data_IF_905079232646
#
_entry.id   IF_905079232646
#
_cell.length_a   1.000
_cell.length_b   1.000
_cell.length_c   1.000
_cell.angle_alpha   90.00
_cell.angle_beta   90.00
_cell.angle_gamma   90.00
#
_symmetry.space_group_name_H-M   'P 1'
#
loop_
_entity.id
_entity.type
_entity.pdbx_description
1 polymer ?
#
# COMPACT_ATOMS: atom_id res chain seq x y z
N UNK A 1 24.53 -15.71 41.36
CA UNK A 1 23.09 -15.42 41.76
C UNK A 1 22.68 -14.10 40.92
N UNK A 2 22.37 -14.47 39.75
CA UNK A 2 21.26 -13.79 38.89
C UNK A 2 20.55 -12.75 39.62
N UNK A 3 20.60 -11.50 39.98
CA UNK A 3 19.59 -10.42 40.30
C UNK A 3 19.07 -10.38 39.05
N UNK A 4 17.30 -11.35 39.15
CA UNK A 4 16.49 -10.48 38.79
C UNK A 4 16.17 -9.05 38.92
N UNK A 5 16.50 -8.28 37.49
CA UNK A 5 16.37 -7.41 37.71
C UNK A 5 14.68 -7.34 38.00
N UNK A 6 14.19 -6.92 39.16
CA UNK A 6 12.43 -6.39 39.39
C UNK A 6 12.41 -5.44 38.18
N UNK A 7 11.47 -5.61 37.36
CA UNK A 7 10.72 -4.52 36.12
C UNK A 7 10.31 -3.40 37.08
N UNK A 8 11.28 -2.36 37.57
CA UNK A 8 10.71 -0.98 37.82
C UNK A 8 9.28 -0.87 37.44
N UNK A 9 8.69 -0.26 38.90
CA UNK A 9 6.84 0.06 38.31
C UNK A 9 7.28 0.76 37.70
N UNK A 10 5.91 0.46 36.73
CA UNK A 10 5.13 1.26 35.53
C UNK A 10 3.79 1.83 35.97
N UNK A 11 3.70 3.27 36.45
CA UNK A 11 2.51 4.03 36.73
C UNK A 11 2.04 4.79 35.43
N UNK A 12 0.24 5.11 35.32
CA UNK A 12 -0.14 5.76 34.12
C UNK A 12 0.04 7.19 34.56
N UNK A 13 1.05 7.78 35.62
CA UNK A 13 1.53 8.99 35.63
C UNK A 13 2.70 9.59 35.42
N UNK A 14 3.65 8.28 34.39
CA UNK A 14 4.54 8.10 33.75
C UNK A 14 4.41 8.47 32.07
N UNK A 15 3.18 8.33 31.48
CA UNK A 15 2.44 8.90 30.44
C UNK A 15 2.89 9.97 30.40
N UNK A 16 3.05 11.33 31.04
CA UNK A 16 3.71 12.48 31.13
C UNK A 16 4.73 12.43 31.64
N UNK A 17 5.71 12.12 31.85
CA UNK A 17 6.90 12.15 32.02
C UNK A 17 7.98 11.47 31.19
N UNK A 18 8.30 12.34 30.28
CA UNK A 18 9.75 11.94 29.13
C UNK A 18 10.67 13.08 30.02
N UNK A 19 11.55 12.30 30.27
CA UNK A 19 13.04 13.38 31.20
C UNK A 19 14.07 13.65 29.93
N UNK A 20 14.35 14.48 30.35
CA UNK A 20 15.76 15.11 29.53
C UNK A 20 16.65 13.78 29.54
N UNK A 21 16.75 13.12 30.97
CA UNK A 21 18.04 11.60 30.70
C UNK A 21 17.60 10.84 29.43
N UNK A 22 16.61 10.72 29.46
CA UNK A 22 15.53 9.77 28.75
C UNK A 22 15.62 10.38 27.25
N UNK A 23 15.67 11.31 26.73
CA UNK A 23 15.32 12.25 25.55
C UNK A 23 16.97 11.93 25.24
N UNK A 24 17.72 12.37 26.17
CA UNK A 24 19.57 12.05 26.05
C UNK A 24 19.74 10.95 25.08
N UNK A 25 19.64 9.28 26.25
CA UNK A 25 19.49 8.61 25.80
C UNK A 25 19.02 7.83 24.35
N UNK A 26 17.81 8.28 24.08
CA UNK A 26 17.46 8.19 22.75
C UNK A 26 18.30 9.17 21.47
N UNK A 27 19.14 10.00 21.74
CA UNK A 27 20.00 10.59 20.71
C UNK A 27 21.12 9.80 20.59
N UNK A 28 22.02 9.02 21.54
CA UNK A 28 22.34 7.96 21.38
C UNK A 28 21.91 6.81 20.90
N UNK A 29 21.46 6.22 21.17
CA UNK A 29 20.04 5.36 20.33
C UNK A 29 20.11 5.37 18.89
N UNK A 30 20.23 6.38 18.52
CA UNK A 30 19.29 7.18 17.12
C UNK A 30 20.76 7.03 16.64
N UNK A 31 22.22 7.74 16.82
CA UNK A 31 23.36 7.79 16.25
C UNK A 31 24.11 6.70 15.96
N UNK A 32 23.77 5.78 17.34
CA UNK A 32 23.95 4.08 16.80
C UNK A 32 23.78 3.69 16.30
N UNK A 33 21.78 4.07 15.38
CA UNK A 33 21.28 3.13 14.90
C UNK A 33 21.81 3.98 13.68
N UNK A 34 21.69 4.99 13.14
CA UNK A 34 21.97 5.48 11.54
C UNK A 34 23.30 5.40 11.11
N UNK A 35 24.53 5.49 12.32
CA UNK A 35 25.58 5.36 11.79
C UNK A 35 26.37 3.60 12.28
N UNK A 36 26.04 2.73 12.40
CA UNK A 36 26.44 1.14 12.71
C UNK A 36 26.80 1.37 13.81
N UNK A 37 27.27 2.43 14.87
CA UNK A 37 28.18 2.80 15.79
C UNK A 37 29.65 3.49 15.41
N UNK A 38 29.45 3.78 14.52
CA UNK A 38 30.93 3.72 13.78
C UNK A 38 30.83 5.71 14.22
N UNK A 39 30.32 6.26 14.85
CA UNK A 39 29.89 7.83 14.90
C UNK A 39 28.74 8.07 16.09
N UNK A 40 29.87 8.54 17.39
CA UNK A 40 29.25 9.36 18.50
C UNK A 40 28.61 10.73 18.42
N UNK A 41 27.44 11.00 18.97
CA UNK A 41 27.19 12.79 18.99
C UNK A 41 27.93 13.25 19.31
N UNK A 42 29.06 14.13 19.00
CA UNK A 42 29.46 15.57 19.53
C UNK A 42 28.68 16.63 20.61
N UNK A 43 29.67 17.07 21.71
CA UNK A 43 28.98 17.80 22.77
C UNK A 43 27.86 19.10 22.16
N UNK A 44 27.88 19.78 20.82
CA UNK A 44 27.11 20.58 20.41
C UNK A 44 25.90 19.83 19.57
N UNK A 45 26.29 18.45 18.78
CA UNK A 45 25.11 17.99 18.58
C UNK A 45 23.95 17.43 19.76
N UNK A 46 24.76 17.04 20.79
CA UNK A 46 23.47 16.36 21.63
C UNK A 46 22.86 17.77 22.34
N UNK A 47 23.42 18.89 22.15
CA UNK A 47 22.78 20.28 22.87
C UNK A 47 22.20 20.66 21.73
N UNK A 48 21.72 20.15 20.47
CA UNK A 48 21.46 20.51 19.49
C UNK A 48 20.14 19.76 19.52
N UNK A 49 20.22 18.15 19.47
CA UNK A 49 19.15 17.50 19.63
C UNK A 49 18.16 17.50 20.53
N UNK A 50 18.90 17.99 21.74
CA UNK A 50 18.17 17.78 22.97
C UNK A 50 16.86 18.89 23.16
N UNK A 51 17.77 19.81 22.61
CA UNK A 51 16.57 20.96 22.07
C UNK A 51 15.68 20.29 21.13
N UNK A 52 15.73 19.99 20.19
CA UNK A 52 14.89 19.10 19.27
C UNK A 52 13.74 18.64 19.79
N UNK A 53 14.41 17.32 20.79
CA UNK A 53 14.24 16.71 21.46
C UNK A 53 12.53 17.04 22.78
N UNK A 54 12.83 18.13 22.89
CA UNK A 54 12.21 19.42 23.63
C UNK A 54 11.53 20.14 23.14
N UNK A 55 11.42 20.52 21.98
CA UNK A 55 10.85 21.20 21.18
C UNK A 55 9.14 20.21 20.93
N UNK A 56 9.43 18.74 20.16
CA UNK A 56 8.73 18.14 19.92
C UNK A 56 8.33 17.69 21.09
N UNK A 57 8.63 17.71 21.96
CA UNK A 57 7.84 17.29 23.18
C UNK A 57 6.71 18.30 23.64
N UNK A 58 7.25 19.95 23.37
CA UNK A 58 6.24 21.08 23.96
C UNK A 58 5.29 21.10 22.98
N UNK A 59 5.10 20.70 21.50
CA UNK A 59 4.62 20.40 20.40
C UNK A 59 3.21 19.04 20.53
N UNK A 60 3.82 18.06 21.45
CA UNK A 60 2.78 16.92 21.50
C UNK A 60 3.51 16.74 22.61
N UNK A 61 2.83 16.70 24.05
CA UNK A 61 3.04 16.51 25.09
C UNK A 61 3.09 15.18 25.37
N UNK A 62 2.46 14.15 24.50
CA UNK A 62 2.24 12.75 24.85
C UNK A 62 3.36 11.90 23.54
N UNK A 63 3.85 12.72 23.21
CA UNK A 63 5.30 11.76 22.25
C UNK A 63 5.86 11.16 23.17
N UNK A 64 6.38 9.82 22.95
CA UNK A 64 7.05 8.26 23.32
C UNK A 64 8.96 9.05 22.93
N UNK A 65 9.42 8.40 23.98
CA UNK A 65 10.92 8.09 23.70
C UNK A 65 10.85 7.61 22.02
N UNK A 66 10.57 6.60 22.07
CA UNK A 66 10.83 5.87 20.42
C UNK A 66 10.92 6.57 19.30
N UNK A 67 9.27 7.73 19.55
CA UNK A 67 8.85 8.10 18.39
C UNK A 67 10.28 9.85 18.08
N UNK A 68 10.33 10.08 19.53
CA UNK A 68 11.86 11.21 19.63
C UNK A 68 12.90 10.42 19.08
N UNK A 69 13.40 9.73 19.71
CA UNK A 69 14.54 8.30 18.76
C UNK A 69 14.17 8.60 17.14
N UNK A 70 13.11 8.03 16.51
CA UNK A 70 12.99 7.61 15.58
C UNK A 70 12.87 9.18 14.46
N UNK A 71 12.40 10.19 15.15
CA UNK A 71 12.38 11.40 14.46
C UNK A 71 13.38 11.97 14.40
N UNK A 72 14.78 12.22 15.19
CA UNK A 72 16.29 12.28 15.25
C UNK A 72 16.79 11.43 14.00
N UNK A 73 16.50 10.04 14.32
CA UNK A 73 16.89 8.74 13.64
C UNK A 73 16.68 9.39 11.95
N UNK A 74 15.70 10.04 11.89
CA UNK A 74 14.92 10.48 10.54
C UNK A 74 16.07 11.54 10.21
N UNK A 75 16.27 12.58 10.92
CA UNK A 75 16.68 13.99 10.70
C UNK A 75 18.06 13.76 10.19
N UNK A 76 18.86 12.55 11.31
CA UNK A 76 20.55 11.93 10.77
C UNK A 76 20.68 11.25 9.58
N UNK A 77 19.20 10.48 9.46
CA UNK A 77 19.66 9.84 7.95
C UNK A 77 19.39 10.96 6.72
N UNK A 78 18.16 11.60 6.94
CA UNK A 78 18.72 12.83 5.73
C UNK A 78 20.08 13.58 5.74
N UNK A 79 20.46 13.79 7.02
CA UNK A 79 21.36 14.35 6.99
C UNK A 79 23.16 13.64 6.05
N UNK A 80 23.02 12.44 6.64
CA UNK A 80 23.86 11.38 6.07
C UNK A 80 23.31 10.96 4.36
N UNK A 81 22.40 10.99 4.16
CA UNK A 81 22.30 10.47 2.60
C UNK A 81 22.44 12.38 1.76
N UNK A 82 22.31 13.11 2.79
CA UNK A 82 22.54 14.36 2.07
C UNK A 82 20.71 15.39 1.72
N UNK A 83 20.13 14.85 1.73
CA UNK A 83 19.11 15.30 1.93
C UNK A 83 18.41 15.98 2.65
N UNK A 84 19.17 16.44 3.75
CA UNK A 84 18.51 17.67 4.62
C UNK A 84 18.29 18.75 3.92
N UNK A 85 19.62 19.28 3.02
CA UNK A 85 19.75 20.30 2.44
C UNK A 85 20.54 19.84 0.89
N UNK A 86 20.21 20.62 -0.25
CA UNK A 86 20.07 20.44 -1.54
C UNK A 86 21.64 21.37 -1.77
N UNK A 87 22.44 21.16 -0.81
CA UNK A 87 24.03 21.82 -1.53
C UNK A 87 24.47 21.65 -2.50
N UNK A 88 25.52 22.04 -3.39
CA UNK A 88 26.16 21.85 -4.52
C UNK A 88 27.05 20.41 -4.67
N UNK A 89 27.09 20.36 -2.98
CA UNK A 89 27.89 19.03 -2.65
C UNK A 89 27.00 17.97 -2.58
N UNK A 90 25.77 17.94 -2.11
CA UNK A 90 25.15 16.68 -2.23
C UNK A 90 24.29 16.88 -3.32
N UNK A 91 23.91 18.02 -4.48
CA UNK A 91 23.67 17.69 -5.77
C UNK A 91 24.71 16.82 -6.82
N UNK A 92 26.00 17.10 -6.15
CA UNK A 92 27.37 16.13 -6.91
C UNK A 92 27.03 14.64 -6.74
N UNK A 93 26.95 14.69 -5.44
CA UNK A 93 26.94 13.15 -5.16
C UNK A 93 25.61 12.33 -5.36
N UNK A 94 24.34 13.29 -5.21
CA UNK A 94 23.01 12.58 -6.28
C UNK A 94 23.40 12.10 -7.87
N UNK A 95 24.03 13.02 -8.45
CA UNK A 95 24.46 12.96 -9.22
C UNK A 95 24.99 11.98 -9.92
N UNK A 96 26.51 11.43 -9.42
CA UNK A 96 27.53 10.44 -9.50
C UNK A 96 26.95 9.13 -8.98
N UNK A 97 25.16 9.09 -7.57
CA UNK A 97 24.76 7.88 -7.63
C UNK A 97 24.11 7.76 -8.90
N UNK A 98 22.99 8.26 -9.44
CA UNK A 98 22.30 8.36 -10.21
C UNK A 98 23.00 7.74 -11.10
N UNK A 99 23.81 8.45 -12.14
CA UNK A 99 24.56 7.65 -13.16
C UNK A 99 25.47 5.90 -12.57
N UNK A 100 25.94 6.02 -11.62
CA UNK A 100 26.15 4.64 -11.03
C UNK A 100 25.28 3.96 -11.04
N UNK A 101 24.02 3.70 -10.61
CA UNK A 101 23.09 2.98 -10.58
C UNK A 101 22.17 3.31 -11.66
N UNK A 102 21.89 4.13 -12.26
CA UNK A 102 21.33 3.49 -13.75
C UNK A 102 22.21 2.88 -15.01
N UNK A 103 23.31 3.21 -14.63
CA UNK A 103 24.45 2.22 -15.49
C UNK A 103 24.58 1.05 -15.12
N UNK A 104 24.72 0.73 -14.13
CA UNK A 104 24.33 -0.60 -13.68
C UNK A 104 23.38 -1.38 -14.06
N UNK A 105 22.22 -1.01 -13.99
CA UNK A 105 21.18 -0.97 -14.06
C UNK A 105 20.26 -1.71 -15.84
N UNK A 106 21.06 -0.70 -16.42
CA UNK A 106 20.79 -1.04 -17.80
C UNK A 106 21.81 -1.00 -18.78
N UNK A 107 22.84 -0.68 -18.55
CA UNK A 107 23.91 -0.96 -19.32
C UNK A 107 24.65 -2.75 -18.69
N UNK A 108 24.39 -3.12 -17.09
CA UNK A 108 25.11 -4.20 -16.65
C UNK A 108 26.67 -3.64 -16.63
N UNK A 109 26.58 -2.75 -16.09
CA UNK A 109 27.99 -2.42 -15.60
C UNK A 109 28.23 -0.84 -14.41
N UNK A 110 28.23 -0.55 -13.46
CA UNK A 110 28.17 0.61 -12.57
C UNK A 110 29.44 1.36 -13.63
N UNK A 111 29.60 2.87 -14.36
CA UNK A 111 30.42 3.31 -14.34
C UNK A 111 30.75 5.20 -13.65
N UNK A 112 31.49 5.57 -13.35
CA UNK A 112 32.28 6.65 -13.26
C UNK A 112 31.28 8.09 -13.67
N UNK A 113 30.75 9.04 -13.42
CA UNK A 113 30.61 10.41 -13.79
C UNK A 113 31.62 10.87 -14.37
N UNK A 114 31.47 11.27 -16.25
CA UNK A 114 32.47 11.95 -16.39
C UNK A 114 32.31 13.39 -16.50
N UNK A 115 32.96 14.52 -16.10
CA UNK A 115 32.93 16.07 -15.57
C UNK A 115 31.86 16.84 -16.95
N UNK A 116 31.58 15.99 -18.53
CA UNK A 116 30.84 16.35 -19.35
C UNK A 116 29.51 15.93 -18.56
N UNK A 117 29.46 14.97 -17.69
CA UNK A 117 28.31 14.34 -16.98
C UNK A 117 27.62 15.52 -16.00
N UNK A 118 28.74 15.63 -14.97
CA UNK A 118 28.76 16.68 -14.03
C UNK A 118 28.19 17.74 -14.42
N UNK A 119 28.92 18.50 -15.12
CA UNK A 119 28.62 19.87 -16.16
C UNK A 119 27.26 19.46 -16.11
N UNK A 120 26.68 18.89 -17.30
CA UNK A 120 25.14 18.77 -17.75
C UNK A 120 24.29 18.13 -16.37
N UNK A 121 24.14 17.59 -15.64
CA UNK A 121 23.26 17.32 -14.70
C UNK A 121 23.26 18.28 -13.36
N UNK A 122 24.56 19.02 -13.28
CA UNK A 122 24.49 20.26 -12.14
C UNK A 122 23.55 21.42 -13.07
N UNK A 123 23.91 21.47 -14.13
CA UNK A 123 22.95 22.65 -15.56
C UNK A 123 21.18 22.37 -14.88
N UNK A 124 20.80 21.06 -15.00
CA UNK A 124 19.25 20.24 -14.68
C UNK A 124 19.21 20.79 -12.86
N UNK A 125 19.98 20.47 -12.73
CA UNK A 125 19.38 20.54 -10.81
C UNK A 125 19.57 22.45 -11.09
N UNK A 126 20.10 22.95 -11.06
CA UNK A 126 19.92 24.37 -11.21
C UNK A 126 18.89 24.92 -12.30
N UNK A 127 18.80 24.13 -12.94
CA UNK A 127 16.99 24.67 -13.80
C UNK A 127 16.12 24.23 -12.90
N UNK A 128 15.98 22.83 -12.77
CA UNK A 128 14.95 22.53 -11.65
C UNK A 128 14.59 23.18 -10.36
N UNK A 129 15.94 23.51 -9.53
CA UNK A 129 15.79 24.59 -8.38
C UNK A 129 15.16 26.12 -8.91
N UNK A 130 15.26 26.41 -9.84
CA UNK A 130 14.82 27.76 -10.40
C UNK A 130 13.64 27.79 -10.49
N UNK A 131 12.98 26.36 -11.32
CA UNK A 131 11.63 26.59 -11.62
C UNK A 131 10.60 26.23 -9.92
N UNK A 132 11.22 25.44 -9.31
CA UNK A 132 10.59 25.45 -8.23
C UNK A 132 11.64 25.72 -6.89
N UNK A 133 11.96 26.87 -6.64
CA UNK A 133 13.23 27.10 -5.66
C UNK A 133 12.65 26.41 -4.14
N UNK A 134 11.66 26.10 -4.67
CA UNK A 134 11.08 25.34 -2.28
C UNK A 134 11.01 23.55 -2.86
N UNK A 135 12.23 23.63 -4.06
CA UNK A 135 12.11 21.50 -4.17
C UNK A 135 12.77 21.01 -2.97
N UNK A 136 12.25 20.11 -2.64
CA UNK A 136 12.38 19.45 -1.33
C UNK A 136 14.23 18.46 -1.98
N UNK A 137 14.99 17.90 -1.28
CA UNK A 137 16.33 17.36 -1.57
C UNK A 137 16.18 16.21 -1.94
N UNK A 138 15.58 15.53 -1.77
CA UNK A 138 14.80 13.88 -2.34
C UNK A 138 14.11 14.06 -3.27
N UNK A 139 12.93 15.32 -3.84
CA UNK A 139 12.14 15.14 -5.08
C UNK A 139 13.46 15.46 -5.89
N UNK A 140 14.52 16.83 -5.72
CA UNK A 140 15.71 17.01 -6.82
C UNK A 140 16.39 15.81 -7.01
N UNK A 141 16.97 14.88 -5.83
CA UNK A 141 17.45 13.45 -6.12
C UNK A 141 16.86 12.76 -7.10
N UNK A 142 15.56 12.29 -6.77
CA UNK A 142 14.99 11.57 -8.19
C UNK A 142 14.66 12.07 -8.88
N UNK A 143 14.18 13.51 -9.18
CA UNK A 143 14.24 14.31 -10.60
C UNK A 143 15.34 14.03 -11.66
N UNK A 144 16.73 14.22 -10.48
CA UNK A 144 17.94 13.93 -11.40
C UNK A 144 18.36 12.61 -12.29
N UNK A 145 18.12 11.51 -11.20
CA UNK A 145 17.58 10.26 -11.56
C UNK A 145 16.45 9.73 -12.51
N UNK A 146 15.79 10.40 -12.66
CA UNK A 146 14.93 9.99 -13.52
C UNK A 146 15.11 10.58 -15.32
N UNK A 147 15.88 12.09 -14.94
CA UNK A 147 16.35 12.30 -15.82
C UNK A 147 17.50 11.52 -16.49
N UNK A 148 18.41 11.48 -15.56
CA UNK A 148 19.53 10.25 -15.99
C UNK A 148 19.31 8.89 -17.15
N UNK A 149 18.06 8.35 -15.85
CA UNK A 149 17.62 7.17 -16.74
C UNK A 149 16.99 7.49 -17.67
N UNK A 150 16.26 8.51 -18.22
CA UNK A 150 15.45 8.63 -19.74
C UNK A 150 16.39 9.22 -20.76
N UNK A 151 17.27 9.75 -19.94
CA UNK A 151 18.76 9.34 -21.03
C UNK A 151 19.25 8.45 -21.60
N UNK A 152 19.43 7.70 -20.94
CA UNK A 152 20.36 6.24 -21.46
C UNK A 152 19.16 5.43 -21.70
N UNK A 153 18.14 5.30 -21.56
CA UNK A 153 16.83 4.83 -21.91
C UNK A 153 16.25 5.27 -23.51
N UNK A 154 16.71 6.19 -23.73
CA UNK A 154 16.08 7.25 -25.12
C UNK A 154 14.92 7.62 -24.51
N UNK A 155 14.26 7.61 -23.48
CA UNK A 155 12.96 8.64 -23.18
C UNK A 155 13.23 9.83 -22.62
N UNK A 156 14.07 10.47 -22.70
CA UNK A 156 14.21 11.69 -22.57
C UNK A 156 14.01 13.03 -24.08
N UNK A 157 13.60 11.99 -24.97
CA UNK A 157 13.36 12.98 -26.30
C UNK A 157 12.25 12.08 -27.08
N UNK A 158 11.33 12.97 -28.02
CA UNK A 158 10.76 11.99 -29.11
C UNK A 158 11.71 12.66 -30.80
N UNK A 159 12.89 12.90 -30.24
CA UNK A 159 13.71 13.18 -31.54
C UNK A 159 13.47 11.34 -32.65
N UNK A 160 14.38 12.29 -33.59
CA UNK A 160 13.97 10.65 -34.54
C UNK A 160 14.15 9.22 -34.25
N UNK A 161 15.56 9.85 -34.14
CA UNK A 161 16.93 8.10 -33.61
C UNK A 161 16.00 7.56 -32.10
N UNK A 162 15.11 8.12 -31.40
CA UNK A 162 14.30 7.65 -30.15
C UNK A 162 13.22 7.27 -30.59
N UNK A 163 12.51 7.82 -31.65
CA UNK A 163 11.21 7.02 -32.20
C UNK A 163 11.88 5.94 -33.19
N UNK A 164 12.54 5.74 -33.81
CA UNK A 164 13.31 4.52 -34.50
C UNK A 164 13.60 3.70 -33.52
N UNK A 165 14.31 3.65 -32.06
CA UNK A 165 14.20 3.34 -31.20
C UNK A 165 12.84 2.58 -30.66
N UNK A 166 11.90 3.33 -30.48
CA UNK A 166 10.86 2.62 -29.96
C UNK A 166 9.82 1.56 -31.08
N UNK A 167 10.28 2.15 -32.46
CA UNK A 167 9.50 0.78 -33.06
C UNK A 167 10.53 -0.11 -33.25
N UNK A 168 11.37 -0.23 -33.24
CA UNK A 168 12.26 -1.23 -33.33
C UNK A 168 12.15 -2.28 -31.91
N UNK A 169 12.05 -1.47 -31.09
CA UNK A 169 11.74 -2.23 -29.52
C UNK A 169 10.19 -2.85 -29.85
N UNK A 170 9.26 -2.44 -29.98
CA UNK A 170 7.69 -2.34 -30.37
C UNK A 170 7.51 -3.63 -31.05
N UNK A 171 8.04 -3.90 -32.49
CA UNK A 171 8.76 -4.63 -33.26
C UNK A 171 8.89 -6.17 -32.55
N UNK A 172 10.28 -5.71 -31.85
CA UNK A 172 10.90 -7.26 -31.46
C UNK A 172 10.02 -7.65 -30.36
N UNK A 173 9.59 -6.95 -29.61
CA UNK A 173 8.21 -7.24 -28.29
C UNK A 173 7.59 -7.95 -28.66
N UNK A 174 6.69 -7.19 -29.69
CA UNK A 174 4.98 -7.90 -30.03
C UNK A 174 5.87 -9.44 -30.69
N UNK A 175 6.48 -9.27 -32.09
CA UNK A 175 6.39 -10.83 -32.51
C UNK A 175 7.43 -11.59 -31.68
N UNK A 176 7.71 -11.82 -30.75
CA UNK A 176 8.51 -12.44 -29.36
C UNK A 176 6.94 -13.05 -28.82
N UNK A 177 6.13 -11.98 -28.39
CA UNK A 177 5.32 -12.19 -27.35
C UNK A 177 3.87 -13.35 -27.95
N UNK A 178 3.67 -12.50 -29.70
CA UNK A 178 2.41 -12.72 -30.45
C UNK A 178 2.51 -14.03 -31.44
N UNK A 179 4.28 -14.16 -32.16
CA UNK A 179 5.13 -14.98 -33.25
C UNK A 179 5.99 -16.09 -32.33
N UNK A 180 6.69 -15.71 -31.11
CA UNK A 180 7.18 -16.87 -30.50
C UNK A 180 8.56 -16.59 -30.98
N UNK A 181 8.67 -15.41 -31.39
CA UNK A 181 9.65 -15.34 -32.00
C UNK A 181 10.35 -13.74 -32.38
N UNK A 182 11.55 -13.31 -31.76
CA UNK A 182 11.84 -12.34 -32.24
C UNK A 182 12.43 -11.47 -33.87
N UNK A 183 11.78 -10.32 -34.37
CA UNK A 183 12.38 -10.07 -35.25
C UNK A 183 12.76 -8.54 -35.56
N UNK A 184 13.50 -7.97 -36.52
CA UNK A 184 13.53 -6.82 -36.69
C UNK A 184 12.48 -6.25 -37.28
N UNK A 185 11.42 -4.97 -37.36
CA UNK A 185 11.02 -3.78 -38.22
C UNK A 185 11.41 -4.29 -39.60
N UNK A 186 11.06 -4.23 -40.58
CA UNK A 186 11.43 -4.35 -41.90
C UNK A 186 11.12 -2.44 -42.45
N UNK A 187 11.87 -2.18 -43.49
CA UNK A 187 12.25 -0.79 -43.86
C UNK A 187 10.71 -0.06 -44.23
N UNK A 188 9.65 -1.26 -44.68
CA UNK A 188 8.87 -0.41 -45.01
C UNK A 188 7.50 -0.39 -43.95
N UNK A 189 8.07 -1.36 -42.59
CA UNK A 189 7.43 -0.82 -40.98
C UNK A 189 7.84 0.22 -40.51
N UNK A 190 9.04 0.99 -41.12
CA UNK A 190 9.94 1.76 -40.11
C UNK A 190 9.41 3.00 -40.80
N UNK A 191 9.00 3.16 -41.87
CA UNK A 191 8.25 4.06 -42.92
C UNK A 191 7.26 4.40 -42.59
N UNK A 192 6.26 3.24 -42.41
CA UNK A 192 4.39 3.68 -41.82
C UNK A 192 4.61 4.03 -40.00
N UNK A 193 5.74 3.33 -39.41
CA UNK A 193 5.47 3.38 -38.33
C UNK A 193 5.70 5.44 -37.91
N UNK A 194 7.07 5.26 -38.51
CA UNK A 194 7.80 7.17 -37.94
C UNK A 194 6.58 8.09 -38.92
N UNK A 195 5.47 7.81 -39.73
CA UNK A 195 4.48 8.80 -40.23
C UNK A 195 3.48 8.66 -38.92
N UNK A 196 3.25 7.07 -38.44
CA UNK A 196 1.86 6.93 -37.53
C UNK A 196 3.06 8.13 -36.10
N UNK A 197 3.95 7.89 -35.73
CA UNK A 197 4.68 8.94 -34.72
C UNK A 197 4.49 10.28 -34.92
N UNK A 198 4.59 11.02 -35.90
CA UNK A 198 5.02 11.67 -36.78
C UNK A 198 3.22 12.54 -36.52
N UNK A 199 2.40 11.97 -37.01
CA UNK A 199 1.11 12.04 -37.13
C UNK A 199 0.36 12.33 -35.08
N UNK A 200 0.78 11.68 -34.37
CA UNK A 200 0.78 11.49 -33.12
C UNK A 200 1.19 12.74 -32.48
N UNK A 201 2.69 12.93 -33.12
CA UNK A 201 3.29 14.44 -32.41
C UNK A 201 2.70 15.33 -32.81
N UNK A 202 2.02 15.51 -33.95
CA UNK A 202 1.43 16.73 -34.44
C UNK A 202 -0.24 16.62 -34.09
N UNK A 203 -0.92 15.71 -33.63
CA UNK A 203 -1.97 15.86 -33.05
C UNK A 203 -2.00 16.26 -31.50
N UNK A 204 -0.59 15.57 -31.14
CA UNK A 204 -0.32 15.99 -29.65
C UNK A 204 1.35 16.70 -29.14
N UNK A 205 1.43 17.87 -29.50
CA UNK A 205 2.82 18.12 -29.75
C UNK A 205 3.73 18.36 -28.17
N UNK A 206 3.01 17.90 -27.36
CA UNK A 206 3.16 17.93 -25.76
C UNK A 206 3.25 16.17 -25.40
N UNK A 207 3.11 15.22 -26.17
CA UNK A 207 3.09 13.71 -26.20
C UNK A 207 4.29 13.64 -25.75
N UNK A 208 4.46 12.97 -24.20
CA UNK A 208 5.83 12.38 -23.38
C UNK A 208 6.32 11.07 -24.31
N UNK A 209 7.21 10.87 -24.59
CA UNK A 209 8.69 9.55 -25.68
C UNK A 209 7.65 8.22 -24.86
N UNK A 210 7.57 8.15 -23.57
CA UNK A 210 6.83 7.31 -22.96
C UNK A 210 5.26 6.95 -23.27
N UNK A 211 4.53 8.00 -23.44
CA UNK A 211 3.05 7.92 -24.37
C UNK A 211 3.29 7.37 -25.99
N UNK A 212 4.11 8.57 -26.13
CA UNK A 212 4.41 7.62 -27.83
C UNK A 212 4.91 6.53 -28.21
N UNK A 213 5.81 5.90 -26.98
CA UNK A 213 6.34 4.43 -27.46
C UNK A 213 4.83 3.58 -27.15
N UNK A 214 4.32 3.72 -25.84
CA UNK A 214 3.11 2.94 -25.84
C UNK A 214 1.95 2.96 -27.16
N UNK A 215 2.22 3.99 -27.27
CA UNK A 215 0.38 4.17 -29.05
C UNK A 215 1.03 3.37 -29.67
N UNK A 216 2.42 3.46 -30.03
CA UNK A 216 3.26 2.51 -31.27
C UNK A 216 3.34 0.40 -30.94
N UNK A 217 3.62 0.89 -29.77
CA UNK A 217 3.51 -1.05 -29.31
C UNK A 217 1.93 -1.48 -29.21
N UNK A 218 1.11 -0.53 -28.79
CA UNK A 218 -0.12 -1.14 -28.34
C UNK A 218 -0.98 -1.34 -29.65
N UNK A 219 -0.69 0.03 -30.63
CA UNK A 219 -1.21 -0.07 -32.34
C UNK A 219 -0.64 -1.81 -32.94
N UNK A 220 0.76 -1.56 -32.67
CA UNK A 220 1.30 -2.77 -33.42
C UNK A 220 0.80 -4.09 -32.73
N UNK A 221 0.37 -4.23 -31.32
CA UNK A 221 -0.02 -5.12 -30.92
C UNK A 221 -1.33 -5.49 -31.36
N UNK A 222 -2.66 -4.62 -31.84
CA UNK A 222 -3.27 -4.84 -32.15
C UNK A 222 -3.65 -5.32 -33.55
N UNK A 223 -2.59 -4.37 -34.23
CA UNK A 223 -2.50 -4.49 -35.73
C UNK A 223 -2.23 -6.33 -35.79
N UNK A 224 -1.57 -6.72 -34.95
CA UNK A 224 -0.57 -7.78 -34.64
C UNK A 224 -2.37 -8.91 -34.55
N UNK A 225 -2.85 -9.05 -33.46
CA UNK A 225 -3.84 -9.45 -33.07
C UNK A 225 -5.17 -9.56 -33.54
N UNK A 226 -5.63 -8.57 -34.26
CA UNK A 226 -6.40 -8.27 -35.21
C UNK A 226 -7.57 -7.15 -34.17
N UNK A 227 -7.25 -6.57 -33.30
CA UNK A 227 -7.90 -5.96 -32.64
C UNK A 227 -8.09 -4.17 -32.93
N UNK A 228 -7.24 -3.75 -34.17
CA UNK A 228 -7.09 -2.76 -34.16
C UNK A 228 -8.02 -1.65 -34.77
N UNK A 229 -9.34 -2.30 -35.01
CA UNK A 229 -10.55 -2.00 -35.22
C UNK A 229 -11.94 -2.44 -35.18
N UNK A 230 -12.74 -1.46 -35.02
CA UNK A 230 -14.33 -1.83 -34.57
C UNK A 230 -14.81 -2.60 -36.09
N UNK A 231 -14.02 -3.02 -36.58
CA UNK A 231 -14.68 -3.74 -38.24
C UNK A 231 -15.84 -5.17 -37.48
N UNK A 232 -17.06 -4.94 -38.48
CA UNK A 232 -17.58 -6.05 -37.71
C UNK A 232 -16.74 -7.78 -37.65
N UNK A 233 -16.09 -7.58 -38.24
CA UNK A 233 -15.33 -9.10 -37.73
C UNK A 233 -14.70 -8.89 -36.50
N UNK A 234 -13.79 -7.82 -36.02
CA UNK A 234 -13.64 -7.93 -34.81
C UNK A 234 -14.24 -7.67 -33.54
N UNK A 235 -15.67 -7.17 -33.93
CA UNK A 235 -16.55 -7.06 -33.05
C UNK A 235 -17.03 -8.75 -32.60
N UNK A 236 -17.19 -9.28 -33.63
CA UNK A 236 -17.49 -11.26 -33.75
C UNK A 236 -16.41 -11.48 -32.60
N UNK A 237 -15.22 -11.38 -33.23
CA UNK A 237 -14.09 -11.69 -31.83
C UNK A 237 -13.91 -11.41 -30.62
N UNK A 238 -14.34 -9.96 -30.44
CA UNK A 238 -14.34 -9.71 -28.94
C UNK A 238 -15.71 -9.88 -28.36
N UNK A 239 -17.03 -10.72 -28.99
CA UNK A 239 -18.40 -10.97 -28.20
C UNK A 239 -17.33 -12.30 -28.42
N UNK A 240 -16.80 -13.13 -29.17
CA UNK A 240 -16.76 -14.75 -28.34
C UNK A 240 -16.11 -14.72 -27.04
N UNK A 241 -14.63 -14.07 -26.98
CA UNK A 241 -13.22 -13.90 -26.06
C UNK A 241 -14.33 -13.71 -24.90
N UNK A 242 -15.51 -12.65 -24.95
CA UNK A 242 -16.02 -11.97 -23.58
C UNK A 242 -16.69 -13.19 -23.09
N UNK A 243 -17.84 -14.02 -24.00
CA UNK A 243 -18.53 -15.02 -23.67
C UNK A 243 -17.50 -16.43 -23.09
N UNK A 244 -16.39 -16.56 -23.82
CA UNK A 244 -15.84 -17.51 -23.32
C UNK A 244 -14.98 -17.42 -22.14
N UNK A 245 -14.60 -16.13 -21.81
CA UNK A 245 -14.20 -15.92 -20.30
C UNK A 245 -15.11 -15.75 -19.24
N UNK A 246 -16.24 -15.32 -19.67
CA UNK A 246 -17.38 -15.02 -18.47
C UNK A 246 -17.95 -16.57 -18.87
N UNK A 247 -18.12 -17.40 -19.30
CA UNK A 247 -18.14 -18.76 -19.36
C UNK A 247 -17.49 -19.82 -18.24
N UNK A 248 -15.99 -19.25 -18.34
CA UNK A 248 -15.01 -20.05 -17.96
C UNK A 248 -15.05 -19.77 -16.38
N UNK A 249 -14.98 -18.43 -16.26
CA UNK A 249 -15.23 -17.36 -14.58
C UNK A 249 -16.44 -18.46 -13.60
N UNK A 250 -17.66 -18.33 -14.49
CA UNK A 250 -19.14 -18.23 -13.79
C UNK A 250 -19.59 -19.54 -13.85
N UNK A 251 -19.51 -19.90 -15.10
CA UNK A 251 -20.24 -21.95 -15.84
C UNK A 251 -19.03 -22.88 -15.11
N UNK A 252 -17.50 -22.40 -15.21
CA UNK A 252 -16.68 -23.34 -14.82
C UNK A 252 -16.23 -24.52 -16.04
N UNK A 253 -16.73 -24.11 -17.21
CA UNK A 253 -16.62 -24.20 -18.73
C UNK A 253 -16.67 -23.17 -19.78
N UNK A 254 -15.68 -23.64 -20.78
CA UNK A 254 -15.85 -22.43 -22.19
C UNK A 254 -16.88 -23.17 -22.75
N UNK A 255 -17.34 -21.83 -23.68
CA UNK A 255 -18.07 -21.66 -24.60
C UNK A 255 -18.21 -20.61 -25.33
N UNK A 256 -18.51 -21.11 -26.57
CA UNK A 256 -18.45 -19.72 -27.62
C UNK A 256 -19.74 -19.28 -27.28
N UNK A 257 -19.99 -18.36 -28.49
CA UNK A 257 -21.30 -17.34 -28.71
C UNK A 257 -21.79 -18.03 -29.34
N UNK A 258 -23.19 -18.59 -28.81
CA UNK A 258 -24.22 -18.96 -29.91
C UNK A 258 -24.46 -18.14 -31.07
N UNK A 259 -25.03 -17.94 -32.21
CA UNK A 259 -25.11 -17.37 -33.38
C UNK A 259 -26.64 -16.37 -32.97
N UNK A 260 -27.58 -16.77 -31.83
CA UNK A 260 -28.34 -15.45 -31.06
C UNK A 260 -27.45 -14.67 -30.22
N UNK A 261 -27.08 -15.21 -29.37
CA UNK A 261 -25.36 -14.24 -28.48
C UNK A 261 -25.42 -13.52 -29.31
N UNK A 262 -24.34 -13.78 -30.59
CA UNK A 262 -23.68 -12.96 -31.81
C UNK A 262 -24.28 -11.71 -32.20
N UNK A 263 -25.58 -12.14 -32.56
CA UNK A 263 -26.47 -11.76 -32.89
C UNK A 263 -26.96 -9.86 -32.07
N UNK A 264 -27.81 -10.69 -31.04
CA UNK A 264 -27.94 -9.73 -29.73
C UNK A 264 -26.19 -8.81 -29.18
N UNK A 265 -25.15 -9.53 -29.16
CA UNK A 265 -23.85 -8.40 -28.91
C UNK A 265 -23.56 -7.44 -29.63
N UNK A 266 -23.70 -7.74 -30.92
CA UNK A 266 -23.39 -7.39 -32.18
C UNK A 266 -24.18 -6.19 -32.39
N UNK A 267 -26.00 -6.30 -32.14
CA UNK A 267 -26.36 -5.03 -31.76
C UNK A 267 -26.16 -3.76 -30.98
N UNK A 268 -25.65 -4.65 -29.78
CA UNK A 268 -25.21 -3.76 -28.59
C UNK A 268 -24.11 -3.25 -28.96
N UNK A 269 -22.73 -3.71 -29.55
CA UNK A 269 -21.91 -3.13 -29.98
C UNK A 269 -22.23 -2.03 -30.92
N UNK A 270 -23.15 -2.25 -31.82
CA UNK A 270 -23.59 -1.24 -33.07
C UNK A 270 -24.29 0.30 -32.39
N UNK A 271 -24.81 -0.19 -31.01
CA UNK A 271 -25.50 0.92 -30.65
C UNK A 271 -24.55 1.85 -29.63
N UNK A 272 -23.57 0.88 -28.98
CA UNK A 272 -22.55 1.83 -28.50
C UNK A 272 -21.25 2.86 -29.43
N UNK A 273 -21.23 2.23 -30.67
CA UNK A 273 -20.47 2.99 -31.77
C UNK A 273 -21.54 4.01 -32.21
N UNK A 274 -22.55 3.36 -31.99
CA UNK A 274 -23.74 4.85 -32.55
C UNK A 274 -23.98 6.06 -31.75
N UNK A 275 -23.71 6.19 -30.19
CA UNK A 275 -23.84 6.61 -29.26
C UNK A 275 -22.46 7.55 -29.67
N UNK A 276 -21.15 6.83 -29.11
CA UNK A 276 -19.52 7.63 -29.51
C UNK A 276 -18.96 7.11 -30.49
N UNK A 277 -19.14 7.44 -31.74
CA UNK A 277 -18.89 7.00 -33.06
C UNK A 277 -16.66 6.94 -32.97
N UNK A 278 -16.67 7.60 -31.71
CA UNK A 278 -14.57 7.73 -31.20
C UNK A 278 -14.52 7.23 -30.17
N UNK A 279 -15.66 6.25 -30.24
CA UNK A 279 -15.08 4.83 -29.05
C UNK A 279 -14.14 3.88 -29.86
N UNK A 280 -12.77 3.91 -29.09
CA UNK A 280 -11.69 2.85 -29.29
C UNK A 280 -12.46 1.35 -29.41
N UNK A 281 -11.70 0.54 -30.22
CA UNK A 281 -11.83 -0.91 -30.17
C UNK A 281 -11.87 -1.57 -28.71
N UNK A 282 -10.74 -1.23 -27.88
CA UNK A 282 -10.58 -1.50 -26.73
C UNK A 282 -11.61 -1.41 -25.54
N UNK A 283 -11.86 -0.42 -25.47
CA UNK A 283 -13.22 0.66 -25.08
C UNK A 283 -14.40 -0.45 -25.07
N UNK A 284 -15.00 -0.83 -26.81
CA UNK A 284 -15.83 -1.22 -26.91
C UNK A 284 -15.65 -3.05 -26.57
N UNK A 285 -14.44 -3.47 -26.86
CA UNK A 285 -14.38 -4.50 -26.45
C UNK A 285 -14.62 -5.01 -24.59
N UNK A 286 -14.03 -3.90 -23.66
CA UNK A 286 -14.01 -3.82 -22.42
C UNK A 286 -15.45 -3.73 -22.05
N UNK A 287 -16.87 -2.89 -22.92
CA UNK A 287 -17.79 -3.00 -22.77
C UNK A 287 -18.86 -3.78 -22.93
N UNK A 288 -18.55 -4.55 -23.92
CA UNK A 288 -19.23 -6.12 -24.56
C UNK A 288 -18.88 -6.67 -22.94
N UNK A 289 -17.54 -6.82 -22.83
CA UNK A 289 -17.59 -8.20 -21.71
C UNK A 289 -17.62 -7.82 -20.52
N UNK A 290 -18.10 -6.44 -19.60
CA UNK A 290 -18.69 -5.82 -18.51
C UNK A 290 -19.86 -6.42 -18.69
N UNK A 291 -20.64 -6.29 -20.14
CA UNK A 291 -22.14 -6.22 -19.89
C UNK A 291 -22.48 -7.72 -20.27
N UNK A 292 -22.14 -8.38 -21.06
CA UNK A 292 -21.61 -9.91 -20.58
C UNK A 292 -21.50 -10.65 -19.36
N UNK A 293 -20.41 -10.48 -18.47
CA UNK A 293 -20.42 -10.46 -17.00
C UNK A 293 -21.76 -10.32 -16.32
N UNK A 294 -22.15 -8.84 -16.21
CA UNK A 294 -23.11 -8.22 -15.67
C UNK A 294 -24.73 -9.17 -15.80
N UNK A 295 -25.10 -9.84 -17.29
CA UNK A 295 -26.31 -10.72 -17.48
C UNK A 295 -25.66 -12.08 -16.42
N UNK A 296 -24.51 -12.42 -16.42
CA UNK A 296 -24.22 -13.32 -15.89
C UNK A 296 -24.54 -13.78 -14.23
N UNK A 297 -24.12 -12.50 -13.51
CA UNK A 297 -24.00 -12.41 -12.16
C UNK A 297 -25.42 -11.86 -11.84
N UNK A 298 -26.52 -11.47 -12.15
CA UNK A 298 -27.60 -11.54 -11.65
C UNK A 298 -27.79 -11.11 -10.31
N UNK A 299 -28.18 -10.08 -10.23
CA UNK A 299 -28.30 -9.08 -8.85
C UNK A 299 -29.18 -9.65 -7.52
N UNK A 300 -29.21 -10.65 -7.11
CA UNK A 300 -30.78 -11.74 -6.02
C UNK A 300 -30.01 -11.84 -4.73
N UNK A 301 -31.06 -11.38 -3.87
CA UNK A 301 -31.46 -11.91 -2.68
C UNK A 301 -30.49 -12.47 -1.55
N UNK A 302 -30.42 -12.77 -0.10
CA UNK A 302 -29.84 -13.28 0.51
C UNK A 302 -30.88 -14.69 0.90
N UNK A 303 -30.27 -15.73 0.96
CA UNK A 303 -31.12 -16.77 1.16
C UNK A 303 -30.86 -17.01 2.87
N UNK A 304 -32.07 -17.28 3.66
CA UNK A 304 -31.52 -18.56 5.27
C UNK A 304 -30.47 -19.22 4.91
N UNK A 305 -30.35 -20.02 4.28
CA UNK A 305 -28.84 -20.77 4.27
C UNK A 305 -28.12 -20.32 3.96
N UNK A 306 -27.85 -19.19 3.26
CA UNK A 306 -26.24 -18.64 2.89
C UNK A 306 -26.22 -17.69 4.45
N UNK A 307 -26.86 -17.18 5.65
CA UNK A 307 -27.08 -16.92 6.91
C UNK A 307 -26.27 -18.11 7.38
N UNK A 308 -26.91 -19.28 7.51
CA UNK A 308 -26.56 -20.09 8.02
C UNK A 308 -24.88 -20.76 8.07
N UNK A 309 -24.97 -20.70 6.40
CA UNK A 309 -23.69 -20.45 6.16
C UNK A 309 -22.58 -19.80 6.86
N UNK A 310 -22.83 -18.44 7.02
CA UNK A 310 -21.97 -17.62 7.57
C UNK A 310 -21.82 -17.65 9.01
N UNK A 311 -23.24 -18.28 10.11
CA UNK A 311 -22.90 -18.75 11.14
C UNK A 311 -21.91 -19.52 11.43
N UNK A 312 -21.87 -21.15 10.34
CA UNK A 312 -21.30 -21.61 10.66
C UNK A 312 -20.04 -21.70 10.39
N UNK A 313 -19.45 -20.83 9.59
CA UNK A 313 -18.18 -20.28 9.17
C UNK A 313 -17.58 -20.23 10.05
N UNK A 314 -18.11 -18.55 10.68
CA UNK A 314 -17.60 -18.05 12.01
C UNK A 314 -17.56 -18.55 13.21
N UNK A 315 -18.47 -19.06 14.13
CA UNK A 315 -18.25 -20.27 14.87
C UNK A 315 -17.02 -21.19 14.30
N UNK A 316 -16.91 -21.97 13.87
CA UNK A 316 -15.77 -22.89 13.60
C UNK A 316 -14.53 -22.32 13.01
N UNK A 317 -14.38 -21.27 12.47
CA UNK A 317 -13.32 -20.25 12.87
C UNK A 317 -12.90 -19.86 13.94
N UNK A 318 -13.55 -19.02 14.38
CA UNK A 318 -13.51 -18.54 16.14
C UNK A 318 -13.23 -19.68 16.71
N UNK A 319 -13.72 -20.67 17.16
CA UNK A 319 -13.84 -21.62 17.99
C UNK A 319 -12.18 -22.22 17.38
N UNK A 320 -12.19 -22.60 16.59
CA UNK A 320 -10.19 -22.89 15.67
C UNK A 320 -9.38 -21.87 16.43
N UNK A 321 -9.74 -20.72 16.06
CA UNK A 321 -8.86 -19.58 16.24
C UNK A 321 -8.69 -19.40 18.08
N UNK A 322 -9.71 -19.65 18.76
CA UNK A 322 -9.49 -18.91 20.00
C UNK A 322 -9.93 -20.19 21.13
N UNK A 323 -10.39 -20.97 21.02
CA UNK A 323 -10.46 -22.18 21.92
C UNK A 323 -9.59 -23.84 20.94
N UNK A 324 -8.89 -23.03 19.99
CA UNK A 324 -7.62 -24.11 19.66
C UNK A 324 -8.51 -25.51 19.01
N UNK A 325 -10.19 -25.51 19.04
CA UNK A 325 -10.49 -26.90 17.93
C UNK A 325 -11.87 -26.18 17.84
N UNK A 326 -11.90 -25.97 16.08
CA UNK A 326 -13.47 -26.07 15.39
C UNK A 326 -14.31 -27.14 15.70
N UNK A 327 -15.36 -26.69 16.08
CA UNK A 327 -17.04 -26.89 16.34
C UNK A 327 -18.15 -26.36 15.38
N UNK A 328 -19.41 -27.08 15.09
CA UNK A 328 -20.21 -26.37 14.86
C UNK A 328 -20.94 -25.37 15.85
N UNK A 329 -21.87 -24.27 15.28
CA UNK A 329 -22.68 -24.10 16.29
C UNK A 329 -24.09 -25.33 17.46
N UNK A 330 -23.96 -24.36 18.08
CA UNK A 330 -25.53 -25.21 19.18
C UNK A 330 -26.59 -24.48 18.45
N UNK A 331 -27.73 -25.46 18.70
CA UNK A 331 -29.24 -24.70 17.61
C UNK A 331 -29.34 -23.23 18.61
N UNK A 332 -29.57 -23.37 20.04
CA UNK A 332 -29.58 -22.09 20.22
C UNK A 332 -28.47 -21.10 19.98
N UNK A 333 -27.56 -21.08 19.62
CA UNK A 333 -26.38 -20.06 19.01
C UNK A 333 -26.73 -19.92 17.65
N UNK A 334 -27.17 -20.73 16.89
CA UNK A 334 -28.12 -20.80 15.49
C UNK A 334 -29.21 -19.60 15.53
N UNK A 335 -29.84 -20.11 16.55
CA UNK A 335 -30.95 -18.95 16.63
C UNK A 335 -30.69 -18.08 16.90
N UNK A 336 -29.80 -17.58 17.57
CA UNK A 336 -29.39 -16.22 18.39
C UNK A 336 -28.73 -15.74 17.17
N UNK A 337 -27.75 -16.49 16.51
CA UNK A 337 -27.17 -15.41 15.32
C UNK A 337 -28.06 -15.23 13.95
N UNK A 338 -28.97 -15.69 13.93
CA UNK A 338 -29.99 -15.38 12.75
C UNK A 338 -31.10 -14.46 13.52
N UNK A 339 -30.91 -14.09 14.38
CA UNK A 339 -31.90 -12.82 15.35
C UNK A 339 -30.79 -11.72 15.07
N UNK A 340 -29.92 -11.92 15.41
CA UNK A 340 -29.09 -10.77 15.05
C UNK A 340 -29.10 -10.32 13.58
N UNK A 341 -28.52 -11.64 12.97
CA UNK A 341 -28.51 -11.00 11.16
C UNK A 341 -29.64 -10.10 10.70
N UNK A 342 -30.87 -10.92 11.43
CA UNK A 342 -32.49 -10.17 10.79
C UNK A 342 -32.58 -8.72 11.58
N UNK A 343 -32.29 -8.46 11.99
CA UNK A 343 -31.61 -7.07 13.29
C UNK A 343 -30.82 -6.42 12.21
N UNK A 344 -30.10 -6.74 11.62
CA UNK A 344 -28.68 -6.04 10.57
C UNK A 344 -29.38 -5.55 9.66
N UNK A 345 -30.31 -6.67 8.75
CA UNK A 345 -30.85 -6.50 7.77
C UNK A 345 -32.00 -5.09 7.47
N UNK A 346 -32.37 -5.12 9.01
CA UNK A 346 -33.62 -4.22 9.84
C UNK A 346 -32.97 -3.33 9.80
N UNK A 347 -31.85 -2.94 10.10
CA UNK A 347 -30.94 -1.53 10.34
C UNK A 347 -30.53 -0.80 8.96
N UNK A 348 -30.55 -1.91 8.44
CA UNK A 348 -29.77 -1.85 6.79
C UNK A 348 -30.00 -2.23 5.51
N UNK A 349 -31.47 -1.69 4.96
CA UNK A 349 -31.71 -3.13 4.32
C UNK A 349 -31.05 -3.21 2.82
N UNK A 350 -30.04 -2.28 2.69
CA UNK A 350 -28.97 -2.11 1.53
C UNK A 350 -27.95 -2.79 1.72
N UNK A 351 -27.50 -3.36 2.71
CA UNK A 351 -26.48 -4.36 3.32
C UNK A 351 -26.00 -5.53 1.89
N UNK A 352 -24.92 -5.56 2.46
CA UNK A 352 -24.57 -6.39 1.14
C UNK A 352 -24.18 -7.67 1.77
N UNK A 353 -24.51 -8.58 0.94
CA UNK A 353 -23.75 -10.43 1.65
C UNK A 353 -22.68 -10.05 1.79
N UNK A 354 -21.52 -9.55 2.07
CA UNK A 354 -20.05 -9.25 2.05
C UNK A 354 -20.24 -8.77 3.63
N UNK A 355 -20.35 -7.84 3.67
CA UNK A 355 -20.77 -6.70 4.98
C UNK A 355 -21.10 -7.81 6.11
N UNK A 356 -22.58 -7.92 5.83
CA UNK A 356 -23.13 -9.09 6.32
C UNK A 356 -22.61 -10.13 7.31
N UNK A 357 -21.05 -10.93 6.14
CA UNK A 357 -21.14 -12.01 6.97
C UNK A 357 -19.69 -11.39 7.81
N UNK A 358 -19.31 -10.28 7.63
CA UNK A 358 -18.21 -9.88 8.11
C UNK A 358 -18.68 -9.31 9.74
N UNK A 359 -19.57 -8.72 9.88
CA UNK A 359 -20.99 -8.59 10.98
C UNK A 359 -20.72 -9.67 11.63
N UNK A 360 -21.32 -10.52 11.54
CA UNK A 360 -21.44 -11.96 11.93
C UNK A 360 -20.26 -12.55 12.54
N UNK A 361 -18.97 -12.58 11.43
CA UNK A 361 -17.67 -12.80 11.95
C UNK A 361 -17.24 -12.19 13.23
N UNK A 362 -17.52 -10.81 13.28
CA UNK A 362 -17.29 -9.91 14.33
C UNK A 362 -17.72 -9.96 15.62
N UNK A 363 -18.93 -10.13 15.49
CA UNK A 363 -20.01 -10.38 17.05
C UNK A 363 -19.54 -11.85 17.43
N UNK A 364 -19.63 -12.87 16.80
CA UNK A 364 -19.20 -13.95 17.07
C UNK A 364 -17.71 -14.12 17.58
N UNK A 365 -17.02 -13.25 17.39
CA UNK A 365 -15.36 -13.50 17.85
C UNK A 365 -15.45 -12.63 19.31
N UNK A 366 -16.23 -11.42 18.89
CA UNK A 366 -16.24 -10.50 20.18
C UNK A 366 -16.70 -11.17 21.58
N UNK A 367 -17.90 -12.12 21.01
CA UNK A 367 -18.43 -13.13 22.49
C UNK A 367 -17.69 -13.79 23.09
N UNK A 368 -16.84 -14.45 21.98
CA UNK A 368 -15.72 -15.83 22.11
C UNK A 368 -14.30 -15.06 22.75
N UNK A 369 -13.95 -13.97 22.48
CA UNK A 369 -12.96 -13.43 23.62
C UNK A 369 -13.53 -12.53 24.52
N UNK A 370 -14.75 -12.59 24.75
CA UNK A 370 -15.22 -11.81 25.91
C UNK A 370 -15.68 -10.34 25.78
N UNK A 371 -14.86 -9.59 24.90
CA UNK A 371 -15.22 -7.97 23.89
C UNK A 371 -16.62 -7.95 24.40
N UNK A 372 -17.82 -8.71 23.84
CA UNK A 372 -19.33 -8.12 23.76
C UNK A 372 -19.45 -7.76 25.45
N UNK A 373 -18.80 -7.92 26.44
CA UNK A 373 -19.47 -7.52 27.65
C UNK A 373 -19.12 -5.88 27.95
N UNK A 374 -19.54 -5.21 28.14
CA UNK A 374 -19.35 -3.45 29.15
C UNK A 374 -17.94 -3.58 29.07
N UNK A 375 -17.07 -2.11 28.60
CA UNK A 375 -15.92 -1.95 28.61
C UNK A 375 -15.38 -2.23 30.10
N UNK A 376 -16.38 -1.65 31.37
CA UNK A 376 -15.80 -2.01 32.46
C UNK A 376 -15.85 -3.19 33.23
N UNK A 377 -16.23 -4.15 32.83
CA UNK A 377 -16.22 -5.33 33.46
C UNK A 377 -15.18 -6.11 33.18
N UNK A 378 -13.83 -5.49 32.20
CA UNK A 378 -13.09 -6.34 31.69
C UNK A 378 -11.67 -5.48 31.44
N UNK A 379 -11.57 -4.14 32.77
CA UNK A 379 -10.54 -3.44 33.11
C UNK A 379 -9.85 -4.35 33.61
N UNK A 380 -9.82 -4.80 34.79
CA UNK A 380 -8.62 -5.74 35.29
C UNK A 380 -7.80 -6.93 34.65
N UNK A 381 -8.49 -7.57 34.10
CA UNK A 381 -8.13 -8.31 32.55
C UNK A 381 -7.18 -7.80 31.64
N UNK A 382 -8.03 -6.64 31.16
CA UNK A 382 -7.50 -5.73 29.80
C UNK A 382 -5.54 -5.51 30.52
N UNK A 383 -5.83 -4.85 31.62
CA UNK A 383 -4.36 -4.42 32.61
C UNK A 383 -3.47 -5.30 32.59
N UNK A 384 -3.90 -6.62 32.95
CA UNK A 384 -3.30 -7.78 33.02
C UNK A 384 -2.53 -8.43 31.22
N UNK A 385 -3.48 -8.65 31.00
CA UNK A 385 -2.92 -8.97 29.32
C UNK A 385 -2.02 -8.10 28.79
N UNK A 386 -2.15 -6.66 29.01
CA UNK A 386 -1.35 -5.88 28.57
C UNK A 386 -0.57 -6.05 29.28
N UNK A 387 0.00 -6.09 30.39
CA UNK A 387 1.33 -6.41 31.11
C UNK A 387 2.15 -7.71 30.79
N UNK A 388 1.33 -8.39 30.48
CA UNK A 388 1.90 -9.46 30.08
C UNK A 388 2.23 -9.92 28.52
N UNK A 389 1.58 -9.45 27.77
CA UNK A 389 1.93 -9.22 26.21
C UNK A 389 3.34 -8.28 25.74
N UNK A 390 3.14 -7.26 26.50
CA UNK A 390 4.14 -6.08 26.52
C UNK A 390 5.49 -6.19 26.78
N UNK A 391 5.51 -6.90 28.52
CA UNK A 391 6.93 -7.67 29.36
C UNK A 391 7.38 -9.07 28.16
N UNK A 392 6.28 -9.82 27.98
CA UNK A 392 6.91 -10.76 26.91
C UNK A 392 7.62 -9.94 25.55
N UNK A 393 7.10 -9.46 25.04
CA UNK A 393 7.61 -8.64 23.84
C UNK A 393 8.63 -7.79 23.88
N UNK A 394 8.75 -6.38 24.96
CA UNK A 394 9.62 -5.85 25.00
C UNK A 394 10.83 -5.94 26.02
N UNK A 395 10.79 -6.78 26.83
CA UNK A 395 11.33 -7.17 27.88
C UNK A 395 12.50 -8.39 27.83
N UNK A 396 11.43 -9.74 26.86
CA UNK A 396 12.18 -10.82 26.89
C UNK A 396 11.71 -11.80 27.97
N UNK A 397 10.77 -11.38 28.65
CA UNK A 397 9.96 -12.42 29.83
C UNK A 397 9.65 -13.69 28.94
N UNK A 398 9.96 -14.58 29.93
CA UNK A 398 9.30 -16.12 29.37
C UNK A 398 8.03 -15.95 29.93
N UNK A 399 7.35 -16.70 28.57
CA UNK A 399 5.77 -16.86 28.81
C UNK A 399 5.09 -17.66 30.24
N UNK A 400 6.10 -18.57 30.56
CA UNK A 400 5.93 -19.48 31.97
C UNK A 400 5.96 -18.50 32.96
N UNK A 401 6.32 -17.19 32.79
CA UNK A 401 6.35 -16.48 33.86
C UNK A 401 6.44 -15.16 33.30
N UNK A 402 4.92 -14.97 33.49
CA UNK A 402 4.56 -13.35 32.77
C UNK A 402 4.62 -12.33 33.56
N UNK A 403 4.99 -11.35 33.55
CA UNK A 403 4.90 -10.39 34.66
C UNK A 403 3.87 -9.76 35.36
N UNK A 404 3.54 -10.04 35.99
CA UNK A 404 2.03 -9.47 36.42
C UNK A 404 2.18 -7.91 37.27
N UNK A 405 0.91 -6.81 37.17
CA UNK A 405 1.08 -6.00 37.78
C UNK A 405 0.77 -5.96 38.65
N UNK A 406 1.92 -4.97 39.63
CA UNK A 406 2.04 -5.17 41.07
C UNK A 406 0.42 -4.54 41.92
N UNK A 407 0.20 -4.69 43.16
CA UNK A 407 -1.12 -4.19 43.47
C UNK A 407 -1.34 -2.60 43.33
N UNK A 408 -0.26 -1.86 43.69
CA UNK A 408 -0.39 -0.25 43.22
C UNK A 408 -0.64 -0.40 42.20
N UNK A 409 -0.09 -0.86 41.10
CA UNK A 409 0.01 -0.38 39.39
C UNK A 409 -1.40 -0.94 38.84
N UNK A 410 -1.99 -2.04 39.37
CA UNK A 410 -3.35 -2.17 38.87
C UNK A 410 -4.33 -1.55 40.04
N UNK A 411 -4.13 -0.85 40.75
CA UNK A 411 -4.83 0.17 41.32
C UNK A 411 -4.98 1.73 40.75
N UNK A 412 -3.78 1.71 40.10
CA UNK A 412 -3.49 3.51 39.46
C UNK A 412 -4.26 3.24 38.30
N UNK A 413 -3.92 2.15 37.21
CA UNK A 413 -4.37 1.47 36.12
C UNK A 413 -5.88 1.21 35.94
N UNK A 414 -6.62 0.68 37.28
CA UNK A 414 -7.76 0.94 37.01
C UNK A 414 -8.62 2.65 37.73
N UNK A 415 -7.98 3.22 38.14
CA UNK A 415 -8.40 4.52 38.28
C UNK A 415 -8.23 5.33 37.01
N UNK A 416 -7.15 4.73 36.26
CA UNK A 416 -7.15 5.16 35.06
C UNK A 416 -7.80 4.92 33.33
N UNK A 417 -8.26 4.08 33.74
CA UNK A 417 -9.11 3.26 33.07
C UNK A 417 -10.50 3.49 32.92
N UNK A 418 -10.85 3.95 34.61
CA UNK A 418 -12.13 4.03 34.85
C UNK A 418 -12.58 5.56 34.65
N UNK A 419 -11.36 6.66 34.70
CA UNK A 419 -11.48 8.47 34.44
C UNK A 419 -11.95 8.06 32.59
N UNK A 420 -10.84 6.84 32.06
CA UNK A 420 -11.58 7.35 30.80
C UNK A 420 -13.02 6.88 30.23
N UNK A 421 -13.17 5.99 30.57
CA UNK A 421 -14.38 5.52 30.68
C UNK A 421 -15.84 6.55 31.15
N UNK A 422 -15.44 7.13 32.00
CA UNK A 422 -16.56 8.58 32.32
C UNK A 422 -16.43 9.82 31.82
N UNK A 423 -15.35 9.74 30.77
CA UNK A 423 -15.07 10.59 29.95
C UNK A 423 -15.74 10.24 28.41
N UNK A 424 -15.85 8.82 28.42
CA UNK A 424 -16.11 8.55 26.79
C UNK A 424 -17.10 6.62 27.65
N UNK A 425 -18.39 7.32 27.84
CA UNK A 425 -18.96 6.18 28.23
C UNK A 425 -19.64 4.63 27.43
N UNK A 426 -19.18 5.41 26.08
CA UNK A 426 -19.96 4.48 24.88
C UNK A 426 -18.39 3.95 24.35
N UNK A 427 -17.45 3.76 25.00
CA UNK A 427 -16.10 3.11 24.54
C UNK A 427 -16.39 1.57 24.71
N UNK A 428 -16.29 1.09 23.54
CA UNK A 428 -16.13 -0.26 23.33
C UNK A 428 -15.09 -1.15 24.22
N UNK A 429 -15.36 -2.27 24.94
CA UNK A 429 -13.90 -3.24 24.99
C UNK A 429 -12.92 -3.72 24.21
N UNK A 430 -13.37 -3.41 23.20
CA UNK A 430 -11.71 -3.06 22.26
C UNK A 430 -11.03 -2.64 21.92
N UNK A 431 -11.95 -0.89 21.88
CA UNK A 431 -11.27 0.37 21.82
C UNK A 431 -10.38 0.60 23.40
N UNK A 432 -11.36 0.32 24.76
CA UNK A 432 -10.75 0.23 26.04
C UNK A 432 -9.29 -0.79 26.44
N UNK A 433 -9.54 -1.36 25.35
CA UNK A 433 -8.13 -2.80 25.24
C UNK A 433 -6.98 -2.11 24.92
N UNK A 434 -7.51 -1.37 23.84
CA UNK A 434 -6.55 -1.15 22.85
C UNK A 434 -5.87 0.70 23.93
N UNK A 435 -6.67 1.05 24.03
CA UNK A 435 -6.27 2.39 24.82
C UNK A 435 -5.24 1.96 26.05
N UNK A 436 -5.21 1.02 27.03
CA UNK A 436 -4.57 0.73 27.86
C UNK A 436 -3.39 0.24 27.92
N UNK A 437 -3.28 -0.73 26.33
CA UNK A 437 -2.40 -1.71 26.09
C UNK A 437 -1.15 -0.47 25.45
N UNK A 438 -1.66 0.66 24.51
CA UNK A 438 -0.95 1.76 24.16
C UNK A 438 -0.56 2.97 25.55
N UNK A 439 -1.29 2.95 26.01
CA UNK A 439 -0.54 3.59 27.56
C UNK A 439 0.03 2.86 28.02
N UNK A 440 0.50 1.59 28.71
CA UNK A 440 1.60 0.66 29.17
C UNK A 440 2.71 1.02 28.13
N UNK A 441 2.35 0.70 27.10
CA UNK A 441 3.14 1.09 26.10
C UNK A 441 4.10 2.12 26.36
N UNK A 442 3.21 3.55 25.98
CA UNK A 442 3.80 5.13 26.28
C UNK A 442 5.03 4.94 27.54
N UNK A 443 4.05 4.41 28.74
CA UNK A 443 4.63 4.41 30.38
C UNK A 443 6.00 3.53 30.48
N UNK A 444 6.08 2.46 29.35
CA UNK A 444 7.43 1.96 29.32
C UNK A 444 8.55 2.44 28.52
N UNK A 445 7.82 3.15 27.43
CA UNK A 445 9.29 3.93 26.66
C UNK A 445 9.77 5.15 27.51
N UNK A 446 8.58 5.65 27.96
CA UNK A 446 9.57 6.37 28.87
C UNK A 446 10.16 6.82 30.27
N UNK A 447 10.19 5.52 30.30
CA UNK A 447 11.23 5.20 31.29
C UNK A 447 12.87 4.62 30.71
#
# INVERSE_FOLDING_TARGET
MQQVAHAKEVLPSLLGVLTDERMARCIDEAYREIFQGDRWPRGPERSHWLGFARELRAKDPKITAEQVRAAIANELRLERDGLDVATPENIDMYIREAIGWVSWCYEGTPRSATEEDMRLWRAFAAEKKRENPDIEPEDLKYAIIDAVRAKVTKMDSTAPENVDRFIKDAVKWVTLCYQGKKRCATPAEMTYWRAFAAEKLREDPKMSPETLKYAITDTLRAKMTGTDSTSPENIGRFIDDAVRWVSLCYEGRERHASPVELSYWRAFANAKLAENPKLSPEELRNAITDAVRAQAIGVETLSPADIDGYIMEAIGWGSLCYLGTSRAPTAEELERWRVFAAGKLKDDPEITSETLKYAIIDAVRNELTGMSKPAERNIDRFIREAYEFLFRAYRGMPADRPRQPTPRELHEWQQFARARLREEPKLSSEELNAYLLDSLRTALSNQ
#
